data_IF_709436656242
#
_entry.id   IF_709436656242
#
_cell.length_a   1.000
_cell.length_b   1.000
_cell.length_c   1.000
_cell.angle_alpha   90.00
_cell.angle_beta   90.00
_cell.angle_gamma   90.00
#
_symmetry.space_group_name_H-M   'P 1'
#
loop_
_entity.id
_entity.type
_entity.pdbx_description
1 polymer ?
#
# COMPACT_ATOMS: atom_id res chain seq x y z
N UNK A 1 -6.26 19.53 7.66
CA UNK A 1 -5.21 18.49 7.11
C UNK A 1 -6.03 18.58 5.64
N UNK A 2 -5.07 17.89 5.20
CA UNK A 2 -4.75 17.60 3.78
C UNK A 2 -5.64 16.11 3.36
N UNK A 3 -5.43 15.36 3.88
CA UNK A 3 -6.34 14.05 4.04
C UNK A 3 -6.66 13.33 5.29
N UNK A 4 -7.24 12.35 5.12
CA UNK A 4 -8.10 11.72 6.57
C UNK A 4 -8.19 10.76 6.38
N UNK A 5 -7.98 9.54 7.01
CA UNK A 5 -8.14 8.13 7.18
C UNK A 5 -9.71 7.51 8.42
N UNK A 6 -10.43 6.86 7.88
CA UNK A 6 -11.31 6.20 8.55
C UNK A 6 -10.51 4.73 8.94
N UNK A 7 -11.82 4.58 10.22
CA UNK A 7 -11.94 2.92 10.66
C UNK A 7 -13.52 3.10 10.32
N UNK A 8 -13.21 1.58 9.98
CA UNK A 8 -15.31 1.23 10.20
C UNK A 8 -15.79 1.93 10.90
N UNK A 9 -17.04 2.45 10.57
CA UNK A 9 -18.03 3.05 10.72
C UNK A 9 -19.22 2.91 9.93
N UNK A 10 -20.87 2.75 10.79
CA UNK A 10 -21.94 3.08 9.75
C UNK A 10 -21.96 4.02 8.82
N UNK A 11 -22.76 3.56 7.79
CA UNK A 11 -22.33 4.45 6.59
C UNK A 11 -22.99 5.56 6.65
N UNK A 12 -23.91 5.39 7.67
CA UNK A 12 -24.92 7.08 7.65
C UNK A 12 -23.75 8.38 8.99
N UNK A 13 -23.11 7.73 9.76
CA UNK A 13 -21.88 8.08 10.27
C UNK A 13 -20.95 8.19 9.43
N UNK A 14 -20.03 7.44 8.70
CA UNK A 14 -19.18 8.28 7.39
C UNK A 14 -20.04 8.83 6.66
N UNK A 15 -20.82 9.03 6.14
CA UNK A 15 -21.53 10.00 5.27
C UNK A 15 -21.36 11.51 6.22
N UNK A 16 -21.91 11.97 7.27
CA UNK A 16 -22.31 12.60 7.60
C UNK A 16 -20.71 13.52 7.87
N UNK A 17 -20.07 12.28 8.67
CA UNK A 17 -18.74 13.28 9.01
C UNK A 17 -18.13 13.48 7.69
N UNK A 18 -17.83 12.84 6.81
CA UNK A 18 -17.10 13.36 5.49
C UNK A 18 -17.60 14.49 4.77
N UNK A 19 -19.20 14.58 4.82
CA UNK A 19 -19.63 15.49 4.23
C UNK A 19 -19.29 16.95 4.98
N UNK A 20 -19.50 16.59 6.24
CA UNK A 20 -19.00 17.61 7.09
C UNK A 20 -17.42 18.49 7.39
N UNK A 21 -16.49 17.34 7.13
CA UNK A 21 -15.23 17.51 6.79
C UNK A 21 -14.76 18.39 5.04
N UNK A 22 -15.61 17.88 4.20
CA UNK A 22 -15.36 18.38 2.86
C UNK A 22 -15.85 19.70 3.22
N UNK A 23 -17.25 20.11 3.50
CA UNK A 23 -17.76 21.82 3.65
C UNK A 23 -16.97 22.58 4.13
N UNK A 24 -16.19 21.91 5.58
CA UNK A 24 -15.42 22.85 6.33
C UNK A 24 -13.55 23.16 5.76
N UNK A 25 -13.61 22.32 4.86
CA UNK A 25 -12.12 22.62 4.14
C UNK A 25 -11.79 23.46 2.53
N UNK A 26 -10.98 24.36 2.74
CA UNK A 26 -11.15 24.88 1.73
C UNK A 26 -10.47 24.53 0.67
N UNK A 27 -9.50 23.41 1.06
CA UNK A 27 -9.17 22.54 -0.08
C UNK A 27 -9.87 21.03 -0.09
N UNK A 28 -10.36 20.87 -1.21
CA UNK A 28 -10.54 19.25 -0.84
C UNK A 28 -10.25 18.17 -0.19
N UNK A 29 -10.41 17.56 0.90
CA UNK A 29 -9.91 16.40 1.63
C UNK A 29 -9.63 15.07 0.62
N UNK A 30 -8.61 14.46 0.68
CA UNK A 30 -8.87 13.51 0.27
C UNK A 30 -8.48 12.01 1.31
N UNK A 31 -9.67 11.85 1.11
CA UNK A 31 -10.72 11.13 2.03
C UNK A 31 -10.32 9.29 1.76
N UNK A 32 -9.83 8.45 2.68
CA UNK A 32 -9.42 7.31 2.48
C UNK A 32 -9.92 6.35 3.07
N UNK A 33 -10.15 5.05 2.35
CA UNK A 33 -10.72 3.81 2.48
C UNK A 33 -9.83 2.73 2.54
N UNK A 34 -9.77 1.25 3.26
CA UNK A 34 -8.92 0.37 2.78
C UNK A 34 -10.02 -0.68 2.20
N UNK A 35 -10.52 -0.47 0.96
CA UNK A 35 -11.44 -1.99 0.71
C UNK A 35 -10.62 -2.55 -0.27
N UNK A 36 -9.65 -3.36 0.42
CA UNK A 36 -9.11 -4.62 0.08
C UNK A 36 -9.82 -5.27 -0.47
N UNK A 37 -10.40 -6.35 0.15
CA UNK A 37 -11.91 -7.08 -0.45
C UNK A 37 -13.18 -6.77 -0.08
N UNK A 38 -13.46 -6.01 -0.88
CA UNK A 38 -14.77 -5.29 -1.20
C UNK A 38 -15.21 -4.25 -0.20
N UNK A 39 -16.30 -3.64 0.08
CA UNK A 39 -16.46 -2.70 1.10
C UNK A 39 -16.39 -2.35 1.98
N UNK A 40 -16.86 -3.73 2.39
CA UNK A 40 -16.58 -3.72 4.18
C UNK A 40 -14.66 -3.14 4.62
N UNK A 41 -13.84 -2.84 4.02
CA UNK A 41 -12.86 -2.55 4.17
C UNK A 41 -12.88 -0.59 4.05
N UNK A 42 -13.91 -0.30 4.23
CA UNK A 42 -14.26 1.00 4.18
C UNK A 42 -15.36 1.77 4.55
N UNK A 43 -16.54 0.67 4.46
CA UNK A 43 -18.16 1.06 5.18
C UNK A 43 -18.31 0.10 6.59
N UNK A 44 -19.16 0.17 7.35
CA UNK A 44 -19.43 -0.64 8.36
C UNK A 44 -20.54 -1.20 7.46
N UNK A 45 -20.92 -2.51 7.41
CA UNK A 45 -21.93 -3.20 6.34
C UNK A 45 -22.07 -3.32 4.84
N UNK A 46 -20.76 -2.82 4.93
CA UNK A 46 -20.07 -3.24 3.22
C UNK A 46 -19.52 -4.43 3.12
N UNK A 47 -19.99 -4.73 1.92
CA UNK A 47 -19.78 -5.89 1.24
C UNK A 47 -18.63 -6.98 0.69
N UNK A 48 -18.57 -7.70 2.06
CA UNK A 48 -17.11 -8.16 1.70
C UNK A 48 -17.38 -9.19 0.80
N UNK A 49 -16.50 -9.29 0.04
CA UNK A 49 -16.40 -10.24 -1.19
C UNK A 49 -14.59 -11.27 -0.70
N UNK A 50 -13.82 -11.05 -0.86
CA UNK A 50 -12.82 -12.06 -0.82
C UNK A 50 -11.36 -11.38 -0.66
N UNK A 51 -10.66 -12.04 0.00
CA UNK A 51 -8.87 -12.19 0.01
C UNK A 51 -8.08 -11.59 -1.57
N UNK A 52 -6.64 -11.38 -1.35
CA UNK A 52 -6.26 -11.29 -2.53
C UNK A 52 -6.01 -12.48 -3.35
N UNK A 53 -5.58 -13.50 -2.19
CA UNK A 53 -5.09 -15.18 -2.55
C UNK A 53 -6.58 -15.88 -3.06
N UNK A 54 -7.33 -15.59 -2.88
CA UNK A 54 -8.92 -16.23 -2.85
C UNK A 54 -9.09 -15.69 -4.38
N UNK A 55 -9.08 -14.63 -4.37
CA UNK A 55 -9.45 -13.71 -5.65
C UNK A 55 -8.09 -14.81 -6.60
N UNK A 56 -7.16 -14.60 -6.84
CA UNK A 56 -5.40 -14.96 -7.72
C UNK A 56 -6.12 -16.80 -7.99
N UNK A 57 -6.60 -17.25 -6.82
CA UNK A 57 -6.87 -18.47 -6.92
C UNK A 57 -7.91 -18.74 -8.25
N UNK A 58 -8.53 -17.90 -8.35
CA UNK A 58 -9.83 -18.21 -9.19
C UNK A 58 -8.92 -18.43 -11.22
N UNK A 59 -7.88 -17.45 -10.99
CA UNK A 59 -7.20 -17.51 -11.93
C UNK A 59 -8.13 -16.49 -13.26
N UNK A 60 -8.74 -15.75 -12.64
CA UNK A 60 -9.57 -14.49 -13.71
C UNK A 60 -9.54 -13.43 -12.70
N UNK A 61 -8.48 -12.70 -13.59
CA UNK A 61 -8.43 -10.92 -13.00
C UNK A 61 -9.64 -10.29 -12.84
N UNK A 62 -10.88 -10.72 -13.96
CA UNK A 62 -12.53 -10.19 -13.66
C UNK A 62 -12.85 -10.29 -11.86
N UNK A 63 -12.42 -10.90 -11.22
CA UNK A 63 -12.59 -10.72 -10.19
C UNK A 63 -12.08 -9.79 -9.14
N UNK A 64 -10.67 -9.27 -9.16
CA UNK A 64 -9.94 -8.62 -8.85
C UNK A 64 -10.98 -6.99 -9.27
N UNK A 65 -10.97 -6.97 -10.64
CA UNK A 65 -12.13 -6.21 -11.08
C UNK A 65 -13.54 -5.53 -10.49
N UNK A 66 -14.25 -6.81 -10.22
CA UNK A 66 -15.57 -6.47 -9.43
C UNK A 66 -15.27 -6.38 -8.25
N UNK A 67 -14.61 -6.76 -7.18
CA UNK A 67 -14.28 -6.62 -5.81
C UNK A 67 -13.77 -5.09 -5.84
N UNK A 68 -13.02 -4.77 -6.46
CA UNK A 68 -12.38 -2.83 -6.26
C UNK A 68 -13.16 -2.15 -7.11
N UNK A 69 -14.41 -2.49 -7.97
CA UNK A 69 -15.69 -1.72 -8.11
C UNK A 69 -16.70 -1.42 -6.81
N UNK A 70 -17.24 -2.98 -6.35
CA UNK A 70 -17.74 -3.05 -5.33
C UNK A 70 -17.35 -1.91 -4.50
N UNK A 71 -15.97 -1.97 -3.93
CA UNK A 71 -15.00 -1.49 -3.16
C UNK A 71 -15.47 -0.41 -3.37
N UNK A 72 -14.78 0.69 -4.48
CA UNK A 72 -15.12 1.74 -4.65
C UNK A 72 -16.62 2.56 -5.01
N UNK A 73 -17.82 1.71 -5.19
CA UNK A 73 -18.75 2.05 -4.84
C UNK A 73 -19.37 2.39 -3.64
N UNK A 74 -19.14 0.95 -2.94
CA UNK A 74 -19.29 1.59 -1.19
C UNK A 74 -18.94 2.62 -0.81
N UNK A 75 -17.45 2.58 -0.72
CA UNK A 75 -17.24 3.82 -0.28
C UNK A 75 -17.24 5.18 -0.34
N UNK A 76 -17.37 5.25 -2.09
CA UNK A 76 -17.49 6.68 -2.95
C UNK A 76 -18.80 7.11 -2.17
N UNK A 77 -19.90 6.27 -1.93
CA UNK A 77 -21.32 6.60 -1.78
C UNK A 77 -21.15 7.41 -0.16
N UNK A 78 -20.22 6.70 0.70
CA UNK A 78 -20.19 7.53 2.22
C UNK A 78 -19.17 8.85 1.95
N UNK A 79 -18.41 9.04 1.05
CA UNK A 79 -17.47 10.68 0.75
C UNK A 79 -15.89 9.92 0.43
N UNK A 80 -15.84 8.29 0.56
CA UNK A 80 -14.32 8.43 -0.01
C UNK A 80 -14.18 8.86 -1.16
N UNK A 81 -12.82 8.87 -1.41
CA UNK A 81 -12.16 9.39 -2.64
C UNK A 81 -10.69 8.68 -2.85
N UNK A 82 -10.32 8.34 -1.80
CA UNK A 82 -8.96 7.22 -2.32
C UNK A 82 -8.92 6.08 -0.94
N UNK A 83 -8.56 5.01 -1.93
CA UNK A 83 -8.74 3.64 -1.81
C UNK A 83 -7.27 3.25 -1.41
N UNK A 84 -6.06 2.62 0.06
CA UNK A 84 -5.04 2.35 0.17
C UNK A 84 -5.32 0.52 -0.23
N UNK A 85 -5.33 0.23 -1.75
CA UNK A 85 -5.60 -0.47 -2.10
C UNK A 85 -5.05 -0.83 -3.72
N UNK A 86 -4.97 -1.33 -4.34
CA UNK A 86 -3.94 -2.94 -4.03
C UNK A 86 -3.30 -2.96 -3.11
N UNK A 87 -3.39 -4.01 -2.95
CA UNK A 87 -1.83 -4.97 -1.96
C UNK A 87 -0.61 -5.94 -3.06
N UNK A 88 0.39 -5.11 -3.38
CA UNK A 88 1.32 -5.66 -4.33
C UNK A 88 2.34 -6.09 -3.76
N UNK A 89 1.90 -6.62 -2.77
CA UNK A 89 3.47 -7.64 -2.18
C UNK A 89 3.81 -8.57 -2.50
N UNK A 90 4.48 -9.57 -2.59
CA UNK A 90 5.11 -10.63 -2.93
C UNK A 90 4.74 -11.53 -1.88
N UNK A 91 3.98 -13.13 -1.51
CA UNK A 91 4.02 -14.04 -0.77
C UNK A 91 5.35 -14.91 -0.88
N UNK A 92 6.53 -14.42 -1.00
CA UNK A 92 7.61 -15.37 -1.11
C UNK A 92 8.00 -15.94 0.67
N UNK A 93 7.40 -15.58 1.49
CA UNK A 93 7.61 -16.22 2.93
C UNK A 93 6.18 -16.81 3.42
N UNK A 94 5.79 -18.29 3.26
CA UNK A 94 4.55 -18.30 4.20
C UNK A 94 4.22 -18.26 5.50
N UNK A 95 5.58 -17.88 6.09
CA UNK A 95 5.50 -17.34 7.77
C UNK A 95 5.14 -15.98 7.53
N UNK A 96 4.88 -15.16 6.73
CA UNK A 96 5.11 -13.34 6.87
C UNK A 96 3.25 -13.56 7.65
N UNK A 97 3.41 -12.76 8.34
CA UNK A 97 1.86 -12.58 9.39
C UNK A 97 0.84 -11.65 8.64
N UNK A 98 1.40 -10.64 7.92
CA UNK A 98 0.72 -9.61 7.05
C UNK A 98 0.29 -9.45 6.09
N UNK A 99 0.95 -10.46 5.01
CA UNK A 99 0.44 -9.81 3.52
C UNK A 99 -0.06 -11.48 2.80
N UNK A 100 0.16 -12.59 3.60
CA UNK A 100 -0.47 -13.85 3.21
C UNK A 100 -1.50 -13.93 2.49
N UNK A 101 -2.28 -13.84 2.77
CA UNK A 101 -3.83 -14.06 2.62
C UNK A 101 -4.10 -12.85 1.64
N UNK A 102 -3.39 -11.94 2.32
CA UNK A 102 -3.96 -10.24 1.19
C UNK A 102 -3.25 -10.03 0.04
N UNK A 103 -2.23 -10.53 -0.27
CA UNK A 103 -1.58 -10.17 -1.75
C UNK A 103 -2.32 -11.24 -2.47
N UNK A 104 -2.26 -10.97 -3.79
CA UNK A 104 -2.65 -12.09 -4.77
C UNK A 104 -1.63 -13.33 -4.62
N UNK A 105 -0.31 -13.24 -4.91
CA UNK A 105 0.36 -14.44 -5.25
C UNK A 105 1.86 -13.72 -5.14
N UNK A 106 3.06 -14.85 -5.29
CA UNK A 106 4.09 -14.54 -5.03
C UNK A 106 4.91 -14.75 -6.71
N UNK A 107 3.96 -14.63 -7.59
CA UNK A 107 4.60 -14.85 -9.18
C UNK A 107 4.20 -12.81 -9.71
N UNK A 108 5.29 -12.07 -10.29
CA UNK A 108 4.73 -10.72 -10.14
C UNK A 108 4.28 -10.51 -11.13
N UNK A 109 4.36 -11.55 -12.47
CA UNK A 109 3.15 -10.89 -13.33
C UNK A 109 2.07 -11.16 -13.03
N UNK A 110 1.37 -12.35 -12.33
CA UNK A 110 -0.18 -12.19 -12.02
C UNK A 110 -0.39 -11.20 -10.95
N UNK A 111 0.61 -10.60 -10.31
CA UNK A 111 0.09 -9.47 -9.09
C UNK A 111 0.10 -8.09 -10.16
N UNK A 112 0.72 -8.53 -11.16
CA UNK A 112 0.72 -7.13 -11.75
C UNK A 112 -0.51 -7.14 -12.89
N UNK A 113 -1.23 -8.15 -13.16
CA UNK A 113 -2.59 -8.40 -14.09
C UNK A 113 -3.79 -8.34 -12.87
N UNK A 114 -3.41 -8.93 -11.80
CA UNK A 114 -4.71 -8.40 -10.98
C UNK A 114 -4.49 -7.28 -10.84
N UNK A 115 -3.41 -6.78 -10.27
CA UNK A 115 -3.80 -5.30 -9.69
C UNK A 115 -3.59 -4.23 -10.42
N UNK A 116 -3.73 -4.60 -12.24
CA UNK A 116 -4.29 -3.53 -13.18
C UNK A 116 -6.11 -3.91 -13.51
N UNK A 117 -6.32 -4.67 -12.96
CA UNK A 117 -7.81 -4.74 -13.37
C UNK A 117 -8.41 -4.38 -11.71
N UNK A 118 -8.20 -4.49 -10.89
CA UNK A 118 -8.19 -4.05 -9.62
C UNK A 118 -8.11 -1.88 -10.06
N UNK A 119 -7.09 -1.31 -10.72
CA UNK A 119 -7.68 -0.26 -10.54
C UNK A 119 -8.44 0.05 -11.90
N UNK A 120 -8.36 -0.53 -12.83
CA UNK A 120 -9.99 -0.10 -13.47
C UNK A 120 -11.30 -0.55 -12.59
N UNK A 121 -11.45 -1.42 -11.95
CA UNK A 121 -12.28 -1.31 -10.92
C UNK A 121 -12.71 -0.24 -10.04
N UNK A 122 -11.56 0.50 -9.74
CA UNK A 122 -11.72 1.63 -8.48
C UNK A 122 -11.70 2.75 -9.47
N UNK A 123 -11.42 3.31 -10.74
CA UNK A 123 -11.41 3.83 -11.69
C UNK A 123 -13.17 4.21 -12.09
N UNK A 124 -13.51 3.13 -11.86
CA UNK A 124 -15.61 3.72 -12.04
C UNK A 124 -16.17 4.76 -10.97
N UNK A 125 -15.39 4.82 -10.23
CA UNK A 125 -15.99 5.61 -9.69
C UNK A 125 -14.94 7.08 -9.23
N UNK A 126 -14.08 7.68 -10.10
CA UNK A 126 -12.65 7.91 -10.26
C UNK A 126 -12.24 8.14 -8.69
N UNK A 127 -11.70 6.84 -8.23
CA UNK A 127 -11.26 6.56 -7.05
C UNK A 127 -9.90 6.65 -7.19
N UNK A 128 -8.66 7.40 -5.95
CA UNK A 128 -7.94 7.55 -6.22
C UNK A 128 -7.24 5.99 -5.81
N UNK A 129 -6.34 5.42 -6.19
CA UNK A 129 -5.58 3.73 -5.57
C UNK A 129 -4.36 4.37 -5.22
N UNK A 130 -3.91 3.62 -4.14
CA UNK A 130 -2.91 3.59 -2.66
C UNK A 130 -1.83 1.99 -3.57
N UNK A 131 -1.40 1.44 -4.37
CA UNK A 131 -0.19 0.37 -4.27
C UNK A 131 0.54 0.31 -2.60
N UNK A 132 0.17 -0.81 -2.11
CA UNK A 132 1.19 -1.20 -1.53
C UNK A 132 2.08 -2.14 -0.83
N UNK A 133 2.85 -2.82 0.06
CA UNK A 133 3.66 -1.56 0.78
C UNK A 133 5.14 -1.36 0.08
N UNK A 134 5.60 -0.14 -0.15
CA UNK A 134 6.70 -0.27 -0.56
C UNK A 134 7.90 0.17 0.40
N UNK A 135 9.06 -0.80 0.04
CA UNK A 135 9.71 -0.94 -1.39
C UNK A 135 9.04 -3.17 -1.20
N UNK A 136 7.97 -2.91 -0.77
CA UNK A 136 7.87 -4.79 -0.50
C UNK A 136 8.23 -5.78 0.48
N UNK A 137 6.86 -5.78 1.26
CA UNK A 137 6.16 -6.94 1.91
C UNK A 137 6.36 -8.57 1.43
N UNK A 138 6.01 -9.85 2.68
CA UNK A 138 6.51 -11.11 2.38
C UNK A 138 7.52 -11.76 2.03
N UNK A 139 8.83 -10.97 1.92
CA UNK A 139 9.69 -11.80 2.54
C UNK A 139 10.66 -12.12 3.77
N UNK A 140 9.73 -11.66 4.66
CA UNK A 140 10.25 -12.14 6.04
C UNK A 140 8.98 -12.85 6.98
N UNK A 141 9.28 -12.87 7.89
CA UNK A 141 8.29 -13.09 9.31
C UNK A 141 7.54 -12.39 10.14
N UNK A 142 8.26 -11.33 10.38
CA UNK A 142 8.06 -9.78 11.11
C UNK A 142 7.07 -9.05 10.64
N UNK A 143 6.41 -8.85 11.65
CA UNK A 143 5.38 -8.35 11.37
C UNK A 143 5.90 -6.05 11.98
N UNK A 144 5.92 -5.13 10.51
CA UNK A 144 6.05 -4.01 10.74
C UNK A 144 5.20 -3.62 11.84
N UNK A 145 3.96 -4.16 11.95
CA UNK A 145 3.31 -3.22 13.23
C UNK A 145 3.69 -3.28 14.72
N UNK A 146 4.87 -4.19 14.59
CA UNK A 146 6.03 -4.72 15.90
C UNK A 146 7.44 -4.26 15.89
N UNK A 147 7.80 -4.62 15.08
CA UNK A 147 9.06 -4.50 14.39
C UNK A 147 9.25 -3.63 13.05
N UNK A 148 10.31 -3.05 12.97
CA UNK A 148 10.73 -2.94 11.30
C UNK A 148 10.86 -3.69 10.24
N UNK A 149 10.06 -3.89 9.37
CA UNK A 149 10.58 -5.18 8.66
C UNK A 149 11.77 -4.76 7.61
N UNK A 150 12.27 -5.88 6.57
CA UNK A 150 13.42 -5.86 6.37
C UNK A 150 12.77 -6.97 4.85
N UNK A 151 13.36 -6.18 3.64
CA UNK A 151 13.59 -6.81 2.70
C UNK A 151 14.89 -7.11 2.06
N UNK A 152 15.60 -8.27 2.33
CA UNK A 152 16.91 -8.39 2.09
C UNK A 152 17.16 -9.13 0.50
N UNK A 153 16.31 -8.59 0.20
CA UNK A 153 16.87 -9.20 -1.55
C UNK A 153 18.14 -8.24 -2.00
N UNK A 154 18.55 -8.70 -2.78
CA UNK A 154 19.56 -7.97 -3.56
C UNK A 154 19.25 -6.76 -4.43
N UNK A 155 19.69 -6.13 -4.78
CA UNK A 155 18.72 -5.13 -6.07
C UNK A 155 18.72 -5.60 -7.16
N UNK A 156 19.28 -6.84 -7.58
CA UNK A 156 18.71 -7.64 -9.05
C UNK A 156 17.70 -8.30 -8.72
N UNK A 157 17.43 -8.86 -7.68
CA UNK A 157 16.15 -9.78 -7.68
C UNK A 157 15.23 -9.30 -6.83
N UNK A 158 15.41 -7.82 -6.64
CA UNK A 158 14.46 -6.87 -6.28
C UNK A 158 13.33 -5.69 -7.60
N UNK A 159 14.62 -5.85 -8.53
CA UNK A 159 14.45 -5.12 -9.84
C UNK A 159 13.75 -6.03 -10.80
N UNK A 160 13.91 -7.65 -10.49
CA UNK A 160 13.18 -8.54 -11.63
C UNK A 160 11.57 -9.13 -10.60
N UNK A 161 11.66 -8.50 -9.23
CA UNK A 161 10.54 -8.98 -8.48
C UNK A 161 9.35 -7.63 -8.50
N UNK A 162 9.78 -7.13 -7.15
CA UNK A 162 9.35 -5.51 -6.76
C UNK A 162 9.36 -4.76 -7.45
N UNK A 163 10.51 -4.19 -8.34
CA UNK A 163 10.77 -3.66 -8.95
C UNK A 163 9.70 -3.59 -10.39
N UNK A 164 10.03 -4.52 -10.30
CA UNK A 164 9.10 -4.89 -12.26
C UNK A 164 7.75 -4.69 -11.54
N UNK A 165 6.88 -5.05 -10.51
CA UNK A 165 5.59 -4.84 -10.32
C UNK A 165 5.25 -3.64 -9.90
N UNK A 166 5.96 -2.51 -9.40
CA UNK A 166 5.94 -1.23 -8.92
C UNK A 166 6.42 -0.13 -10.52
N UNK A 167 7.07 -0.63 -11.32
CA UNK A 167 7.40 -0.09 -12.82
C UNK A 167 6.38 -0.30 -13.15
N UNK A 168 5.64 -1.59 -13.45
CA UNK A 168 4.49 -2.08 -14.38
C UNK A 168 3.07 -0.70 -13.88
N UNK A 169 2.99 -0.84 -12.69
CA UNK A 169 1.65 -0.14 -12.06
C UNK A 169 2.19 1.67 -12.04
N UNK A 170 3.50 1.91 -12.06
CA UNK A 170 3.75 3.38 -12.00
C UNK A 170 3.13 3.74 -13.88
N UNK A 171 3.81 2.37 -14.47
CA UNK A 171 3.28 3.11 -16.12
C UNK A 171 1.62 2.99 -16.37
N UNK A 172 1.06 2.50 -16.14
CA UNK A 172 -0.29 2.16 -16.07
C UNK A 172 -1.10 3.68 -15.10
N UNK A 173 -0.18 4.25 -14.36
CA UNK A 173 -0.95 5.79 -14.00
C UNK A 173 -1.32 6.00 -12.86
N UNK A 174 -0.89 4.83 -11.59
CA UNK A 174 -1.25 4.81 -10.44
C UNK A 174 -0.65 6.03 -9.60
N UNK A 175 -1.59 6.55 -9.23
CA UNK A 175 -1.72 7.61 -8.52
C UNK A 175 -0.79 7.71 -6.72
N UNK A 176 -1.38 6.94 -6.27
CA UNK A 176 -0.39 6.87 -4.79
C UNK A 176 0.73 5.84 -5.03
N UNK A 177 1.41 5.72 -3.61
CA UNK A 177 2.24 4.32 -3.31
C UNK A 177 1.95 4.89 -1.56
N UNK A 178 1.79 3.67 -0.86
CA UNK A 178 2.33 3.63 0.42
C UNK A 178 3.43 3.41 0.69
N UNK A 179 4.50 3.85 1.41
CA UNK A 179 5.92 3.69 2.06
C UNK A 179 5.69 3.12 3.28
N UNK A 180 5.92 1.86 3.24
CA UNK A 180 5.49 0.44 4.21
C UNK A 180 7.32 1.24 5.47
N UNK A 181 7.19 0.50 6.85
CA UNK A 181 8.18 0.71 7.69
C UNK A 181 9.11 -0.64 7.45
N UNK A 182 9.25 -0.74 5.89
CA UNK A 182 10.37 -1.93 5.48
C UNK A 182 11.47 -1.26 5.28
N UNK A 183 12.65 -1.67 5.48
CA UNK A 183 14.29 -1.45 4.85
C UNK A 183 14.35 -2.06 4.00
N UNK A 184 15.00 -1.66 2.33
CA UNK A 184 15.51 -2.30 1.27
C UNK A 184 17.18 -2.08 1.73
N UNK A 185 18.10 -2.97 2.70
CA UNK A 185 19.29 -2.56 2.88
C UNK A 185 20.12 -2.83 1.52
N UNK A 186 20.21 -3.44 0.75
CA UNK A 186 21.35 -3.35 -0.20
C UNK A 186 20.63 -1.95 -1.42
N UNK A 187 19.71 -1.79 -1.91
CA UNK A 187 19.30 -0.28 -2.56
C UNK A 187 19.53 0.53 -1.57
N UNK A 188 19.68 0.82 -0.61
CA UNK A 188 19.83 1.70 0.74
C UNK A 188 21.66 2.01 0.60
N UNK A 189 22.33 0.90 0.19
CA UNK A 189 23.44 0.88 0.39
C UNK A 189 24.38 1.29 -1.05
N UNK A 190 23.45 0.74 -1.96
CA UNK A 190 23.25 1.02 -3.44
C UNK A 190 23.60 2.73 -4.02
N UNK A 191 22.69 2.97 -3.39
CA UNK A 191 22.20 4.77 -3.08
C UNK A 191 22.98 5.56 -2.36
N UNK A 192 23.41 5.10 -1.52
CA UNK A 192 24.13 6.19 -0.43
C UNK A 192 25.79 5.09 -0.18
N UNK A 193 26.40 5.36 -0.84
CA UNK A 193 27.74 4.48 -0.74
C UNK A 193 28.26 5.03 0.71
N UNK A 194 28.57 3.65 1.32
CA UNK A 194 29.01 4.29 3.01
C UNK A 194 28.18 4.41 4.00
N UNK A 195 26.87 4.26 3.73
CA UNK A 195 25.80 4.40 4.43
C UNK A 195 26.66 2.59 5.57
N UNK A 196 26.28 3.17 7.09
CA UNK A 196 26.25 2.29 8.16
C UNK A 196 25.07 1.39 8.15
N UNK A 197 25.31 0.18 8.84
CA UNK A 197 24.00 -0.67 8.71
C UNK A 197 22.96 -0.27 10.03
N UNK A 198 23.28 0.30 10.75
CA UNK A 198 22.82 1.50 12.33
C UNK A 198 21.45 2.45 11.77
N UNK A 199 22.26 2.96 10.54
CA UNK A 199 21.61 4.35 10.18
C UNK A 199 20.82 4.05 8.37
N UNK A 200 20.30 2.50 8.13
CA UNK A 200 19.45 2.18 7.19
C UNK A 200 17.86 2.23 8.08
N UNK A 201 17.05 3.22 7.18
CA UNK A 201 16.30 3.35 7.43
C UNK A 201 14.99 2.31 6.89
N UNK A 202 13.86 2.55 7.19
CA UNK A 202 12.52 2.10 6.67
C UNK A 202 12.16 3.16 5.53
N UNK A 203 11.71 2.79 4.24
CA UNK A 203 11.11 3.36 3.55
C UNK A 203 10.28 5.01 3.53
N UNK A 204 9.46 4.57 4.84
CA UNK A 204 8.97 5.59 5.47
C UNK A 204 10.26 6.94 6.20
N UNK A 205 11.24 6.81 6.29
CA UNK A 205 12.29 7.52 6.69
C UNK A 205 13.31 7.46 6.07
N UNK A 206 13.55 6.45 4.82
CA UNK A 206 14.48 6.48 4.07
C UNK A 206 14.52 7.39 2.34
N UNK A 207 15.08 8.45 2.53
CA UNK A 207 14.82 9.39 1.25
C UNK A 207 15.34 8.54 0.00
N UNK A 208 16.50 8.27 0.06
CA UNK A 208 17.12 7.02 -1.02
C UNK A 208 16.02 6.56 -1.43
N UNK A 209 15.50 5.45 -0.93
CA UNK A 209 14.24 4.83 -1.22
C UNK A 209 12.87 5.59 -1.75
N UNK A 210 12.70 6.59 -1.16
CA UNK A 210 11.31 7.59 -1.37
C UNK A 210 11.87 8.32 -2.95
N UNK A 211 13.05 9.35 -2.77
CA UNK A 211 12.97 10.09 -3.73
C UNK A 211 14.37 9.43 -4.66
N UNK A 212 15.72 8.83 -4.52
CA UNK A 212 16.15 8.19 -5.88
C UNK A 212 15.68 7.13 -6.13
N UNK A 213 15.18 6.15 -5.63
CA UNK A 213 14.26 5.04 -6.13
C UNK A 213 13.02 5.10 -7.16
N UNK A 214 11.92 5.16 -6.10
CA UNK A 214 10.96 5.45 -6.34
C UNK A 214 10.78 6.13 -7.43
N UNK A 215 10.84 7.59 -7.27
CA UNK A 215 10.97 8.80 -8.04
C UNK A 215 11.69 8.84 -9.08
N UNK A 216 12.57 9.05 -8.39
CA UNK A 216 14.09 9.42 -9.65
C UNK A 216 13.98 7.54 -10.42
N UNK A 217 14.60 6.21 -9.96
CA UNK A 217 14.70 5.58 -10.72
C UNK A 217 13.24 4.88 -11.47
N UNK A 218 12.17 4.74 -10.82
CA UNK A 218 11.21 3.72 -10.85
C UNK A 218 10.04 5.10 -11.83
N UNK A 219 10.10 6.80 -11.54
CA UNK A 219 9.65 7.22 -12.72
C UNK A 219 8.40 8.05 -11.72
N UNK A 220 8.08 7.47 -10.26
CA UNK A 220 6.72 7.44 -9.73
C UNK A 220 6.91 9.19 -9.51
N UNK A 221 5.51 9.93 -9.72
CA UNK A 221 5.28 11.06 -9.82
C UNK A 221 4.14 11.16 -9.36
N UNK A 222 3.26 10.75 -8.41
CA UNK A 222 2.31 10.64 -7.92
C UNK A 222 2.84 10.87 -6.15
N UNK A 223 1.24 11.32 -5.35
CA UNK A 223 1.46 11.28 -4.14
C UNK A 223 1.98 9.67 -2.87
N UNK A 224 3.02 9.95 -2.37
CA UNK A 224 3.40 9.08 -1.38
C UNK A 224 3.20 9.23 0.12
N UNK A 225 2.31 8.69 0.44
CA UNK A 225 1.75 8.15 1.71
C UNK A 225 2.52 7.12 2.79
N UNK A 226 3.10 7.82 3.81
CA UNK A 226 3.25 6.29 5.23
C UNK A 226 2.15 5.41 5.26
N UNK A 227 2.72 4.33 5.43
CA UNK A 227 2.02 3.64 6.51
C UNK A 227 1.70 4.45 8.07
N UNK A 228 0.81 3.26 8.46
CA UNK A 228 0.77 4.39 9.89
C UNK A 228 1.47 4.75 11.24
N UNK A 229 1.89 5.82 11.55
CA UNK A 229 2.59 6.57 12.04
C UNK A 229 2.42 5.81 13.52
N UNK A 230 1.58 4.99 14.00
CA UNK A 230 1.43 4.40 14.97
C UNK A 230 2.01 3.04 15.41
N UNK A 231 2.67 2.73 13.94
CA UNK A 231 2.90 1.12 14.23
C UNK A 231 4.83 1.54 15.25
N UNK A 232 4.88 0.26 15.86
CA UNK A 232 6.03 0.37 16.74
C UNK A 232 7.53 -0.01 15.12
N UNK A 233 7.37 -0.56 14.71
CA UNK A 233 8.23 -0.80 13.40
C UNK A 233 8.26 0.45 12.63
N UNK A 234 7.94 1.73 12.83
CA UNK A 234 8.59 2.81 12.88
C UNK A 234 9.15 3.41 13.95
N UNK A 235 8.60 3.35 15.07
CA UNK A 235 9.50 4.14 16.35
C UNK A 235 10.54 3.30 16.26
N UNK A 236 10.75 2.00 16.62
CA UNK A 236 11.99 1.35 16.79
C UNK A 236 13.59 2.19 15.46
N UNK A 237 12.96 2.36 14.63
CA UNK A 237 13.86 3.28 13.84
C UNK A 237 14.26 4.76 13.92
N UNK A 238 13.30 5.27 15.02
CA UNK A 238 13.53 6.66 15.39
C UNK A 238 13.83 6.91 16.79
N UNK A 239 13.98 6.12 17.48
CA UNK A 239 14.47 6.22 18.78
C UNK A 239 16.26 5.98 18.66
N UNK A 240 16.80 7.00 19.17
CA UNK A 240 18.34 6.41 19.53
C UNK A 240 18.98 5.78 20.27
N UNK A 241 19.84 4.69 19.40
CA UNK A 241 19.89 3.37 20.30
C UNK A 241 21.07 3.51 21.44
N UNK A 242 21.40 4.51 22.18
CA UNK A 242 21.50 4.98 23.67
C UNK A 242 20.37 5.31 24.21
N UNK A 243 19.03 5.26 23.75
CA UNK A 243 18.06 5.01 24.71
C UNK A 243 17.44 3.98 24.58
N UNK A 244 17.76 2.92 24.14
CA UNK A 244 17.08 1.37 23.93
C UNK A 244 17.68 0.34 24.71
#
# INVERSE_FOLDING_TARGET
PGAIRYQNAPADVLYDQNKTLQEASRIPLLIASNCEQGGNGGVGGGTPIACGAAIASTGDEENAYLMAKVGAAESWAVGCNWNFAPIVDLTYNWRNTIVQIRAFNNVPDDVIRYSKAFFKGTKTREMATCMKHFPGDGTEENDQHLIMGVNEMSCEEWDQTYGKVYKALIDEGVMTVMAGHIALPAYSRKLRPGIKDVDIRPATLAPELITDLLKGQLGFNGLVVTDASHMIGMFGATVPRSEQ
#
